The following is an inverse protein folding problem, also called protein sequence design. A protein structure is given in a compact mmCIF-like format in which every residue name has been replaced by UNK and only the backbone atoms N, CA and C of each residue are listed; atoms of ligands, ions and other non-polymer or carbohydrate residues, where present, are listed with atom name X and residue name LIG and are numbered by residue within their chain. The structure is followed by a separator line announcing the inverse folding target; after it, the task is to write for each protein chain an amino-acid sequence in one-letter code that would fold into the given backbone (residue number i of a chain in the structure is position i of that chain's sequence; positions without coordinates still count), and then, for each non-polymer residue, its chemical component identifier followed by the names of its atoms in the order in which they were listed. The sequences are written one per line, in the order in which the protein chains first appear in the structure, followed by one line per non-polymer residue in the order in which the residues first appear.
data_IF_994449802298
#
_entry.id   IF_994449802298
#
_cell.length_a   1.000
_cell.length_b   1.000
_cell.length_c   1.000
_cell.angle_alpha   90.00
_cell.angle_beta   90.00
_cell.angle_gamma   90.00
#
_symmetry.space_group_name_H-M   'P 1'
#
loop_
_entity.id
_entity.type
_entity.pdbx_description
1 polymer ?
#
# COMPACT_ATOMS: atom_id res chain seq x y z
N UNK A 1 -8.25 23.86 -12.99
CA UNK A 1 -8.33 22.56 -13.24
C UNK A 1 -8.00 22.14 -14.76
N UNK A 2 -7.17 21.55 -15.46
CA UNK A 2 -7.72 20.78 -16.61
C UNK A 2 -7.67 19.19 -16.33
N UNK A 3 -8.86 17.65 -16.96
CA UNK A 3 -8.47 16.84 -16.85
C UNK A 3 -8.11 16.31 -17.99
N UNK A 4 -7.39 15.76 -18.05
CA UNK A 4 -5.99 15.18 -18.84
C UNK A 4 -6.32 13.72 -18.91
N UNK A 5 -7.14 12.82 -18.43
CA UNK A 5 -7.27 11.47 -18.22
C UNK A 5 -7.06 10.28 -19.82
N UNK A 6 -8.61 10.86 -20.42
CA UNK A 6 -7.98 10.87 -22.04
C UNK A 6 -7.54 11.19 -22.67
N UNK A 7 -6.39 12.09 -22.80
CA UNK A 7 -5.41 12.20 -23.43
C UNK A 7 -4.35 11.54 -23.13
N UNK A 8 -3.96 11.23 -21.80
CA UNK A 8 -2.44 10.32 -21.28
C UNK A 8 -2.81 8.94 -21.04
N UNK A 9 -1.40 8.21 -21.24
CA UNK A 9 -1.51 6.95 -20.55
C UNK A 9 -0.30 6.82 -19.80
N UNK A 10 -0.12 5.98 -18.45
CA UNK A 10 0.11 5.78 -17.41
C UNK A 10 0.76 4.30 -16.97
N UNK A 11 2.19 3.99 -17.12
CA UNK A 11 2.89 2.57 -17.23
C UNK A 11 3.77 2.82 -15.58
N UNK A 12 3.51 1.97 -15.01
CA UNK A 12 3.94 1.83 -13.74
C UNK A 12 5.51 0.80 -14.16
N UNK A 13 6.43 1.10 -13.84
CA UNK A 13 7.69 -0.01 -13.90
C UNK A 13 8.15 0.41 -12.72
N UNK A 14 8.39 -0.71 -12.12
CA UNK A 14 8.78 -1.02 -10.42
C UNK A 14 9.61 -2.02 -10.21
N UNK A 15 10.60 -1.75 -9.28
CA UNK A 15 12.01 -2.93 -8.96
C UNK A 15 13.14 -2.80 -8.81
N UNK A 16 14.08 -3.32 -8.68
CA UNK A 16 15.41 -3.29 -8.57
C UNK A 16 16.21 -2.94 -10.09
N UNK A 17 15.33 -3.66 -11.42
CA UNK A 17 15.85 -3.41 -12.54
C UNK A 17 15.44 -1.87 -13.10
N UNK A 18 14.19 -1.49 -12.73
CA UNK A 18 13.63 -0.49 -12.82
C UNK A 18 14.47 0.79 -13.52
N UNK A 19 14.86 1.20 -12.46
CA UNK A 19 16.16 2.16 -12.43
C UNK A 19 16.38 2.36 -13.82
N UNK A 20 17.32 1.20 -13.74
CA UNK A 20 18.31 1.05 -14.80
C UNK A 20 17.73 0.90 -16.59
N UNK A 21 16.98 0.27 -16.52
CA UNK A 21 15.79 -0.34 -17.63
C UNK A 21 15.49 1.75 -18.31
N UNK A 22 15.17 2.38 -17.40
CA UNK A 22 14.29 3.49 -17.83
C UNK A 22 15.52 4.87 -18.31
N UNK A 23 16.29 4.71 -17.29
CA UNK A 23 17.48 5.29 -17.19
C UNK A 23 18.60 4.92 -18.88
N UNK A 24 18.79 4.11 -19.29
CA UNK A 24 18.76 3.35 -20.56
C UNK A 24 18.11 3.57 -21.67
N UNK A 25 16.91 3.70 -21.45
CA UNK A 25 15.49 4.47 -22.32
C UNK A 25 15.61 5.51 -22.67
N UNK A 26 16.21 6.77 -21.51
CA UNK A 26 16.00 8.11 -21.46
C UNK A 26 17.54 8.31 -21.73
N UNK A 27 18.23 7.97 -22.10
CA UNK A 27 20.05 8.67 -22.21
C UNK A 27 20.71 9.07 -21.05
N UNK A 28 19.88 8.52 -19.74
CA UNK A 28 20.36 8.80 -18.27
C UNK A 28 19.71 9.90 -18.08
N UNK A 29 18.71 10.33 -18.96
CA UNK A 29 17.95 12.03 -18.28
C UNK A 29 16.98 11.43 -17.39
N UNK A 30 16.92 10.54 -16.81
CA UNK A 30 16.10 10.34 -15.72
C UNK A 30 16.73 9.72 -14.62
N UNK A 31 17.91 9.55 -14.17
CA UNK A 31 19.01 9.53 -13.51
C UNK A 31 18.97 11.06 -12.76
N UNK A 32 18.72 11.80 -13.59
CA UNK A 32 18.53 13.28 -12.33
C UNK A 32 17.12 13.50 -11.53
N UNK A 33 16.17 12.29 -11.84
CA UNK A 33 15.30 13.01 -11.21
C UNK A 33 15.27 11.95 -9.79
N UNK A 34 15.19 12.22 -8.74
CA UNK A 34 15.08 12.25 -6.72
C UNK A 34 14.19 11.28 -6.70
N UNK A 35 14.31 10.19 -5.93
CA UNK A 35 13.44 9.67 -5.47
C UNK A 35 12.08 10.21 -4.79
N UNK A 36 10.84 9.99 -5.09
CA UNK A 36 9.60 10.95 -4.83
C UNK A 36 9.97 11.98 -5.29
N UNK A 37 10.44 12.62 -6.47
CA UNK A 37 10.27 13.73 -7.54
C UNK A 37 9.41 13.29 -9.06
N UNK A 38 9.06 14.17 -9.49
CA UNK A 38 8.84 14.43 -10.68
C UNK A 38 10.00 15.01 -11.88
N UNK A 39 9.15 14.95 -13.25
CA UNK A 39 10.13 15.49 -14.05
C UNK A 39 9.83 15.15 -15.39
N UNK A 40 10.33 15.73 -16.62
CA UNK A 40 10.48 15.44 -17.93
C UNK A 40 11.42 14.59 -18.56
N UNK A 41 11.51 13.38 -19.49
CA UNK A 41 12.50 13.06 -20.44
C UNK A 41 11.69 12.45 -21.21
N UNK A 42 12.39 12.26 -22.43
CA UNK A 42 12.27 11.82 -23.43
C UNK A 42 12.51 9.98 -23.54
N UNK A 43 11.71 9.19 -23.60
CA UNK A 43 11.97 7.37 -23.07
C UNK A 43 11.51 6.78 -24.87
N UNK A 44 13.19 6.57 -25.34
CA UNK A 44 12.99 6.00 -26.88
C UNK A 44 12.10 7.14 -28.02
N UNK A 45 13.03 8.53 -28.01
CA UNK A 45 11.66 9.07 -28.84
C UNK A 45 10.02 9.84 -28.18
N UNK A 46 10.16 9.11 -27.33
CA UNK A 46 8.63 9.43 -26.45
C UNK A 46 8.50 10.22 -25.68
N UNK A 47 8.05 12.01 -25.46
CA UNK A 47 8.58 12.61 -24.58
C UNK A 47 7.63 12.11 -23.12
N UNK A 48 7.62 12.51 -22.53
CA UNK A 48 7.29 11.60 -20.89
C UNK A 48 7.37 12.47 -19.84
N UNK A 49 6.46 12.50 -18.74
CA UNK A 49 6.87 13.18 -17.46
C UNK A 49 6.90 11.79 -16.45
N UNK A 50 7.96 11.58 -16.23
CA UNK A 50 8.53 10.85 -15.36
C UNK A 50 8.23 10.98 -13.70
N UNK A 51 7.80 10.01 -12.62
CA UNK A 51 6.99 10.28 -11.38
C UNK A 51 8.01 8.97 -10.40
N UNK A 52 8.94 9.29 -9.84
CA UNK A 52 9.86 8.15 -8.99
C UNK A 52 9.50 7.84 -8.00
N UNK A 53 8.09 7.45 -8.20
CA UNK A 53 7.21 7.35 -7.45
C UNK A 53 6.80 5.94 -7.62
N UNK A 54 5.72 5.21 -6.26
CA UNK A 54 5.30 3.77 -6.75
C UNK A 54 4.47 3.01 -5.86
N UNK A 55 3.82 1.71 -5.91
CA UNK A 55 3.25 1.44 -5.22
C UNK A 55 3.85 -0.18 -4.78
N UNK A 56 5.01 -0.67 -4.99
CA UNK A 56 5.49 -1.73 -4.19
C UNK A 56 6.60 -1.81 -3.49
N UNK A 57 6.84 0.15 -2.65
CA UNK A 57 8.15 -0.35 -1.90
C UNK A 57 9.31 -0.25 -2.83
N UNK A 58 9.53 -0.68 -3.67
CA UNK A 58 10.87 -1.21 -4.16
C UNK A 58 11.10 0.62 -4.80
N UNK A 59 12.24 0.74 -5.88
CA UNK A 59 12.48 2.28 -6.58
C UNK A 59 11.71 1.92 -8.41
N UNK A 60 11.39 2.79 -8.34
CA UNK A 60 10.79 2.88 -10.19
C UNK A 60 10.35 4.01 -10.46
N UNK A 61 9.60 3.93 -11.78
CA UNK A 61 8.79 5.02 -12.02
C UNK A 61 7.46 4.70 -12.55
N UNK A 62 6.76 5.75 -12.49
CA UNK A 62 4.99 5.98 -13.16
C UNK A 62 5.27 6.54 -14.39
N UNK A 63 5.44 6.67 -15.32
CA UNK A 63 5.24 7.05 -16.92
C UNK A 63 4.38 7.50 -17.70
N UNK A 64 4.16 8.55 -17.48
CA UNK A 64 2.98 9.47 -18.38
C UNK A 64 3.20 9.61 -19.80
N UNK A 65 2.88 9.41 -20.73
CA UNK A 65 2.71 9.68 -22.17
C UNK A 65 1.62 9.82 -22.85
N UNK A 66 1.55 10.97 -23.99
CA UNK A 66 0.02 11.02 -24.37
C UNK A 66 -0.62 9.61 -25.20
N UNK A 67 -1.76 9.10 -24.86
CA UNK A 67 -2.71 8.04 -25.28
C UNK A 67 -1.62 7.23 -25.94
N UNK A 68 -1.76 7.34 -26.86
CA UNK A 68 -1.51 6.83 -28.29
C UNK A 68 -0.53 6.57 -28.19
N UNK A 69 0.67 6.97 -26.96
CA UNK A 69 1.92 6.63 -26.95
C UNK A 69 2.13 5.37 -26.21
N UNK A 70 1.25 5.05 -25.69
CA UNK A 70 0.76 4.12 -24.22
C UNK A 70 1.25 2.54 -25.09
N UNK A 71 1.02 2.06 -26.12
CA UNK A 71 0.76 0.67 -26.44
C UNK A 71 2.78 0.55 -26.87
N UNK A 72 3.37 1.72 -27.49
CA UNK A 72 4.68 1.76 -28.15
C UNK A 72 5.42 1.63 -26.68
N UNK A 73 5.10 2.76 -25.52
CA UNK A 73 5.77 2.37 -24.63
C UNK A 73 6.05 0.95 -23.74
N UNK A 74 4.68 0.52 -23.61
CA UNK A 74 4.68 -0.78 -23.53
C UNK A 74 5.53 -1.79 -23.50
N UNK A 75 5.53 -1.70 -24.90
CA UNK A 75 6.33 -2.90 -25.83
C UNK A 75 7.87 -2.61 -25.62
N UNK A 76 8.01 -0.97 -25.25
CA UNK A 76 9.28 -0.75 -25.53
C UNK A 76 10.02 -1.15 -24.08
N UNK A 77 9.20 -1.01 -23.22
CA UNK A 77 9.80 -1.58 -21.65
C UNK A 77 10.03 -2.54 -21.61
N UNK A 78 9.06 -3.87 -22.25
CA UNK A 78 8.65 -5.59 -22.42
C UNK A 78 9.64 -5.75 -22.95
N UNK A 79 10.20 -4.94 -23.76
CA UNK A 79 11.42 -5.47 -24.66
C UNK A 79 13.00 -5.25 -24.39
N UNK A 80 12.96 -4.67 -23.43
CA UNK A 80 14.24 -3.98 -22.48
C UNK A 80 14.42 -5.09 -21.38
N UNK A 81 13.43 -5.91 -20.93
CA UNK A 81 13.29 -6.53 -20.02
C UNK A 81 12.69 -6.70 -18.54
N UNK A 82 11.67 -5.46 -19.13
CA UNK A 82 10.33 -5.22 -17.81
C UNK A 82 9.41 -6.79 -18.02
N UNK A 83 9.07 -7.18 -16.73
CA UNK A 83 7.86 -8.29 -16.89
C UNK A 83 6.78 -7.88 -16.42
N UNK A 84 6.00 -8.14 -17.22
CA UNK A 84 4.55 -7.65 -17.29
C UNK A 84 3.40 -8.73 -15.71
N UNK A 85 3.10 -7.63 -15.45
CA UNK A 85 2.47 -8.04 -14.09
C UNK A 85 1.47 -7.39 -13.70
N UNK A 86 0.10 -8.79 -13.55
CA UNK A 86 -0.77 -8.34 -13.17
C UNK A 86 -1.50 -7.97 -12.02
N UNK A 87 -2.90 -7.28 -11.63
CA UNK A 87 -3.08 -7.03 -10.36
C UNK A 87 -3.03 -6.88 -9.12
N UNK A 88 -2.69 -9.10 -9.51
CA UNK A 88 -3.01 -10.07 -7.85
C UNK A 88 -1.04 -9.29 -7.60
N UNK A 89 -0.02 -9.14 -8.28
CA UNK A 89 0.98 -9.18 -8.12
C UNK A 89 1.35 -7.54 -7.09
N UNK A 90 0.34 -6.59 -8.06
CA UNK A 90 0.09 -5.31 -7.68
C UNK A 90 -0.75 -5.36 -6.42
N UNK A 91 -1.65 -5.93 -5.94
CA UNK A 91 -1.81 -5.68 -4.41
C UNK A 91 -1.07 -7.19 -3.71
N UNK A 92 -0.46 -8.15 -3.88
CA UNK A 92 0.61 -8.58 -2.91
C UNK A 92 1.69 -7.89 -2.97
N UNK A 93 2.54 -6.66 -3.45
CA UNK A 93 3.67 -6.01 -3.31
C UNK A 93 3.27 -5.33 -2.51
N UNK A 94 2.42 -4.16 -2.87
CA UNK A 94 1.90 -3.19 -2.45
C UNK A 94 1.18 -3.46 -0.63
N UNK A 95 0.93 -4.54 -0.29
CA UNK A 95 0.97 -4.98 0.79
C UNK A 95 1.73 -5.14 1.59
N UNK A 96 2.70 -6.09 1.15
CA UNK A 96 4.43 -6.64 1.60
C UNK A 96 4.94 -5.42 2.13
N UNK A 97 4.88 -4.19 1.35
CA UNK A 97 5.12 -2.59 1.30
C UNK A 97 4.22 -2.11 2.56
N UNK A 98 3.20 -2.86 3.18
CA UNK A 98 2.90 -1.85 3.88
C UNK A 98 2.06 -0.94 3.72
N UNK A 99 1.51 -0.55 2.24
CA UNK A 99 0.85 0.22 1.42
C UNK A 99 -0.72 -0.19 1.05
N UNK A 100 -1.73 0.90 2.37
CA UNK A 100 -3.30 0.83 2.37
C UNK A 100 -3.65 0.67 0.97
N UNK A 101 -4.96 0.20 1.05
CA UNK A 101 -5.20 0.30 -0.56
C UNK A 101 -6.87 1.15 0.26
N UNK A 102 -7.11 1.96 -1.12
CA UNK A 102 -8.31 3.04 -0.89
C UNK A 102 -9.06 2.59 -1.16
N UNK A 103 -10.48 2.26 -0.55
CA UNK A 103 -11.66 1.26 -0.76
C UNK A 103 -11.84 0.33 0.31
N UNK A 104 -10.67 -0.35 0.75
CA UNK A 104 -10.36 -1.57 2.27
C UNK A 104 -9.32 -0.65 3.11
N UNK A 105 -8.46 -0.60 3.10
CA UNK A 105 -8.19 -0.25 4.31
C UNK A 105 -8.41 1.67 5.14
N UNK A 106 -8.33 2.34 3.61
CA UNK A 106 -9.01 3.66 4.06
C UNK A 106 -10.35 4.13 3.35
N UNK A 107 -10.88 4.84 4.11
CA UNK A 107 -12.41 5.10 3.17
C UNK A 107 -12.36 6.28 3.78
N UNK A 108 -14.43 6.94 3.23
CA UNK A 108 -14.07 8.45 3.82
C UNK A 108 -14.49 8.36 5.26
N UNK A 109 -14.61 7.42 5.74
CA UNK A 109 -15.20 7.41 7.24
C UNK A 109 -13.94 7.03 8.10
N UNK A 110 -12.78 6.79 7.80
CA UNK A 110 -11.27 6.91 8.72
C UNK A 110 -10.66 7.61 8.57
N UNK A 111 -10.26 8.50 9.75
CA UNK A 111 -9.63 9.07 9.88
C UNK A 111 -7.99 9.09 9.77
N UNK A 112 -7.07 9.88 9.51
CA UNK A 112 -5.60 9.82 9.12
C UNK A 112 -4.80 9.35 10.49
N UNK A 113 -5.35 9.94 11.87
CA UNK A 113 -4.75 9.64 12.65
C UNK A 113 -4.58 7.60 13.02
N UNK A 114 -6.27 7.29 12.71
CA UNK A 114 -6.51 5.66 13.09
C UNK A 114 -5.54 5.14 12.20
N UNK A 115 -5.63 5.55 10.65
CA UNK A 115 -5.07 5.06 9.70
C UNK A 115 -3.27 5.35 10.11
N UNK A 116 -3.20 5.84 10.99
CA UNK A 116 -1.10 5.35 10.90
C UNK A 116 -0.84 7.15 10.28
N UNK A 117 -1.81 7.86 10.06
CA UNK A 117 -1.10 8.37 8.50
C UNK A 117 -1.06 9.92 9.25
N UNK A 118 -1.31 10.02 10.70
CA UNK A 118 -1.37 11.34 11.62
C UNK A 118 0.36 12.37 11.09
N UNK A 119 0.74 12.31 11.27
CA UNK A 119 2.13 13.15 10.51
C UNK A 119 2.29 13.28 8.82
N UNK A 120 1.52 13.10 8.27
CA UNK A 120 0.44 13.82 7.01
C UNK A 120 -0.22 14.82 7.20
N UNK A 121 -0.80 14.65 8.29
CA UNK A 121 -2.27 15.56 8.46
C UNK A 121 -1.87 16.86 8.54
N UNK A 122 -1.51 17.55 7.89
CA UNK A 122 -0.79 19.34 7.77
C UNK A 122 -2.02 20.04 8.09
N UNK A 123 -2.34 19.85 9.20
CA UNK A 123 -4.03 20.80 9.87
C UNK A 123 -3.71 21.96 10.45
N UNK A 124 -2.41 22.08 10.77
CA UNK A 124 -2.08 23.62 10.84
C UNK A 124 -2.08 24.62 9.68
N UNK A 125 -1.99 24.24 8.59
CA UNK A 125 -2.08 25.47 7.25
C UNK A 125 -2.86 25.90 6.96
N UNK A 126 -2.39 27.41 6.75
CA UNK A 126 -3.61 28.69 6.78
C UNK A 126 -4.95 27.73 5.81
N UNK A 127 -5.68 28.08 5.65
CA UNK A 127 -6.60 27.88 4.60
C UNK A 127 -6.77 26.43 4.55
N UNK A 128 -6.35 25.81 5.44
CA UNK A 128 -7.14 24.34 5.42
C UNK A 128 -7.99 24.03 5.61
N UNK A 129 -8.53 23.15 4.66
CA UNK A 129 -10.46 23.22 4.81
C UNK A 129 -10.70 22.35 5.81
N UNK A 130 -10.11 21.11 6.09
CA UNK A 130 -9.92 20.24 6.97
C UNK A 130 -9.67 20.58 8.68
N UNK A 131 -9.11 21.47 8.13
CA UNK A 131 -7.72 21.68 9.42
C UNK A 131 -8.48 21.76 10.86
N UNK A 132 -9.70 22.76 11.06
CA UNK A 132 -9.98 22.46 12.09
C UNK A 132 -10.52 20.95 12.66
N UNK A 133 -10.94 20.04 12.11
CA UNK A 133 -11.83 18.86 12.58
C UNK A 133 -11.19 17.85 12.44
N UNK A 134 -9.44 17.95 11.82
CA UNK A 134 -8.48 17.14 12.03
C UNK A 134 -7.55 18.08 12.86
N UNK A 135 -7.72 18.82 13.85
CA UNK A 135 -6.92 19.33 15.30
C UNK A 135 -7.91 18.96 16.54
N UNK A 136 -9.70 19.00 16.05
CA UNK A 136 -9.97 18.07 17.43
C UNK A 136 -9.63 16.40 17.16
N UNK A 137 -9.32 16.08 16.18
CA UNK A 137 -9.43 14.16 16.25
C UNK A 137 -8.24 13.95 16.37
N UNK A 138 -7.13 15.32 16.08
CA UNK A 138 -5.66 14.54 16.52
C UNK A 138 -5.45 15.16 18.38
N UNK A 139 -6.44 15.85 19.09
CA UNK A 139 -6.84 15.72 20.28
C UNK A 139 -7.38 15.14 21.21
N UNK A 140 -8.16 14.03 20.32
CA UNK A 140 -8.48 12.83 20.55
C UNK A 140 -8.06 11.47 20.51
N UNK A 141 -7.94 10.38 22.07
CA UNK A 141 -6.99 9.12 21.64
C UNK A 141 -8.26 8.50 20.28
N UNK A 142 -7.89 7.44 19.73
CA UNK A 142 -8.71 7.20 18.62
C UNK A 142 -8.97 5.74 19.23
N UNK A 143 -10.42 5.25 18.87
CA UNK A 143 -10.82 3.60 19.73
C UNK A 143 -10.14 2.86 19.09
N UNK A 144 -9.59 3.02 17.38
CA UNK A 144 -9.00 1.73 16.37
C UNK A 144 -7.58 2.34 15.77
N UNK A 145 -7.05 1.44 15.86
CA UNK A 145 -5.60 1.53 14.82
C UNK A 145 -5.61 0.43 13.94
N UNK A 146 -4.99 0.70 12.62
CA UNK A 146 -4.56 0.44 11.81
C UNK A 146 -3.43 -0.73 12.09
N UNK A 147 -3.14 -1.97 12.01
CA UNK A 147 -2.56 -2.80 12.18
C UNK A 147 -1.83 -3.80 11.00
N UNK A 148 -0.69 -4.11 11.01
CA UNK A 148 0.22 -5.29 10.47
C UNK A 148 -0.61 -6.31 10.93
N UNK A 149 -1.29 -7.73 10.36
CA UNK A 149 -1.24 -8.56 10.60
C UNK A 149 -0.56 -10.11 9.76
N UNK A 150 0.24 -10.85 10.58
CA UNK A 150 0.63 -12.04 10.11
C UNK A 150 0.59 -13.31 11.14
N UNK A 151 -0.20 -14.14 10.11
CA UNK A 151 -1.14 -15.61 10.46
C UNK A 151 0.17 -15.81 11.32
N UNK A 152 0.29 -17.07 12.15
CA UNK A 152 1.36 -18.09 12.62
C UNK A 152 0.72 -19.15 12.81
N UNK A 153 -0.42 -19.26 12.31
CA UNK A 153 -1.68 -20.72 11.96
C UNK A 153 -1.77 -20.74 10.18
N UNK A 154 -2.11 -21.50 10.07
CA UNK A 154 -2.45 -21.86 8.60
C UNK A 154 -3.74 -20.89 8.07
N UNK A 155 -3.78 -20.14 7.21
CA UNK A 155 -4.58 -19.19 7.17
C UNK A 155 -4.32 -18.35 6.16
N UNK A 156 -5.07 -17.46 5.28
CA UNK A 156 -4.96 -16.39 4.61
C UNK A 156 -5.90 -15.25 5.41
N UNK A 157 -5.33 -14.05 5.79
CA UNK A 157 -6.28 -13.19 6.17
C UNK A 157 -7.40 -12.54 5.03
N UNK A 158 -8.27 -12.95 4.67
CA UNK A 158 -9.08 -12.19 3.70
C UNK A 158 -10.06 -10.80 3.99
N UNK A 159 -9.92 -10.08 3.28
CA UNK A 159 -10.45 -9.09 3.81
C UNK A 159 -12.35 -9.44 4.50
N UNK A 160 -12.81 -8.56 5.15
CA UNK A 160 -14.04 -9.04 5.70
C UNK A 160 -13.82 -9.93 7.36
N UNK A 161 -12.98 -10.59 7.07
CA UNK A 161 -12.84 -11.25 8.28
C UNK A 161 -12.66 -10.60 9.84
N UNK A 162 -13.01 -11.31 10.78
CA UNK A 162 -13.22 -10.98 11.80
C UNK A 162 -11.99 -11.13 12.63
N UNK A 163 -11.17 -10.17 13.59
CA UNK A 163 -10.37 -10.27 14.61
C UNK A 163 -10.57 -10.59 15.73
N UNK A 164 -10.36 -11.58 16.52
CA UNK A 164 -10.65 -11.95 17.68
C UNK A 164 -9.55 -11.52 18.40
N UNK A 165 -9.87 -11.63 20.07
CA UNK A 165 -9.16 -11.93 21.28
C UNK A 165 -8.14 -13.07 21.27
N UNK A 166 -6.96 -13.61 21.35
CA UNK A 166 -6.33 -14.81 21.59
C UNK A 166 -6.84 -15.37 22.30
N UNK A 167 -7.13 -15.14 23.57
CA UNK A 167 -7.78 -15.79 24.72
C UNK A 167 -9.19 -15.91 24.74
N UNK A 168 -9.58 -17.80 24.61
CA UNK A 168 -11.03 -17.94 24.26
C UNK A 168 -11.90 -18.01 25.43
N UNK A 169 -11.32 -17.71 26.57
CA UNK A 169 -11.50 -17.47 27.99
C UNK A 169 -12.55 -18.97 28.34
N UNK A 170 -13.48 -18.47 28.82
CA UNK A 170 -14.55 -18.87 29.24
C UNK A 170 -15.59 -19.47 28.22
N UNK A 171 -15.84 -18.73 27.20
CA UNK A 171 -16.74 -18.37 26.25
C UNK A 171 -16.58 -18.79 24.85
N UNK A 172 -17.33 -20.01 24.59
CA UNK A 172 -17.55 -20.96 23.18
C UNK A 172 -17.21 -19.80 22.14
N UNK A 173 -17.56 -18.15 22.28
CA UNK A 173 -17.26 -17.26 21.01
C UNK A 173 -16.30 -16.31 21.62
N UNK A 174 -14.80 -16.24 20.83
CA UNK A 174 -14.17 -14.88 21.33
C UNK A 174 -14.74 -13.63 20.79
N UNK A 175 -14.37 -12.95 21.77
CA UNK A 175 -14.47 -11.40 21.55
C UNK A 175 -14.06 -10.68 20.32
N UNK A 176 -14.72 -10.16 19.30
CA UNK A 176 -14.70 -9.31 18.56
C UNK A 176 -13.85 -8.15 18.04
N UNK A 177 -12.74 -8.25 18.07
CA UNK A 177 -11.65 -6.72 18.50
C UNK A 177 -11.26 -6.07 17.27
N UNK A 178 -11.33 -6.48 16.14
CA UNK A 178 -11.44 -5.83 14.53
C UNK A 178 -11.52 -6.39 13.73
N UNK A 179 -11.69 -6.16 12.37
CA UNK A 179 -11.71 -6.42 11.27
C UNK A 179 -10.34 -6.12 10.17
N UNK A 180 -10.31 -7.30 9.48
CA UNK A 180 -9.41 -7.63 8.35
C UNK A 180 -10.07 -6.53 6.81
N UNK A 181 -8.67 -5.86 6.71
CA UNK A 181 -9.25 -4.73 5.34
C UNK A 181 -8.93 -5.35 4.08
N UNK A 182 -7.17 -5.64 4.36
CA UNK A 182 -6.55 -6.60 3.42
C UNK A 182 -5.85 -7.65 3.64
N UNK A 183 -5.71 -8.36 2.57
CA UNK A 183 -4.78 -9.94 3.02
C UNK A 183 -4.46 -11.11 1.96
N UNK A 184 -3.41 -11.37 2.02
CA UNK A 184 -3.09 -12.53 1.23
C UNK A 184 -2.27 -13.45 1.51
N UNK A 185 -1.89 -14.37 0.84
CA UNK A 185 -0.74 -15.08 0.96
C UNK A 185 0.27 -14.21 0.43
N UNK A 186 1.76 -14.19 0.89
CA UNK A 186 2.78 -13.74 0.59
C UNK A 186 3.98 -14.71 0.15
N UNK A 187 4.53 -14.61 -1.00
CA UNK A 187 5.24 -15.86 -1.29
C UNK A 187 6.82 -15.04 -0.49
N UNK A 188 7.01 -13.69 -0.46
CA UNK A 188 8.13 -13.10 0.02
C UNK A 188 8.26 -13.18 1.23
N UNK A 189 7.71 -13.56 2.27
CA UNK A 189 7.69 -13.45 3.51
C UNK A 189 7.10 -15.15 4.24
N UNK A 190 6.62 -15.87 2.97
CA UNK A 190 6.24 -17.20 2.79
C UNK A 190 5.04 -17.48 4.30
N UNK A 191 3.80 -17.12 4.18
CA UNK A 191 3.00 -16.85 4.74
C UNK A 191 1.89 -15.63 4.12
N UNK A 192 0.66 -16.04 5.57
CA UNK A 192 -0.65 -15.08 5.52
C UNK A 192 -0.07 -14.15 6.01
N UNK A 193 -0.47 -12.95 4.98
CA UNK A 193 0.24 -11.72 5.31
C UNK A 193 -1.43 -10.57 5.47
N UNK A 194 -1.79 -9.10 6.39
CA UNK A 194 -2.80 -8.32 6.00
C UNK A 194 -2.49 -7.25 6.98
N UNK A 195 -3.71 -6.76 6.48
CA UNK A 195 -3.83 -4.99 7.49
C UNK A 195 -5.66 -5.78 7.61
N UNK A 196 -5.33 -4.55 9.05
CA UNK A 196 -6.92 -4.47 9.20
C UNK A 196 -7.05 -3.52 10.72
N UNK A 197 -8.26 -3.18 11.41
CA UNK A 197 -8.37 -2.02 12.43
C UNK A 197 -8.81 -3.37 13.49
N UNK A 198 -7.89 -2.68 14.36
CA UNK A 198 -8.45 -3.56 16.08
C UNK A 198 -8.20 -2.15 17.06
N UNK A 199 -9.36 -2.33 17.86
CA UNK A 199 -9.34 -1.81 18.79
C UNK A 199 -7.90 -1.06 19.41
N UNK A 200 -7.76 0.35 19.89
CA UNK A 200 -6.50 0.29 20.37
C UNK A 200 -5.84 -0.07 21.35
N UNK A 201 -6.50 -1.01 22.50
CA UNK A 201 -5.93 -1.34 23.35
C UNK A 201 -5.14 -2.96 23.41
N UNK A 202 -5.61 -2.88 21.74
CA UNK A 202 -4.87 -4.33 21.04
C UNK A 202 -3.43 -4.04 20.09
N UNK A 203 -3.28 -2.59 19.80
CA UNK A 203 -2.65 -2.28 18.75
C UNK A 203 -1.05 -2.80 18.88
N UNK A 204 -0.88 -2.70 20.00
CA UNK A 204 0.56 -3.07 20.04
C UNK A 204 1.08 -3.97 19.15
N UNK A 205 2.58 -4.06 18.77
CA UNK A 205 3.36 -5.39 17.37
C UNK A 205 3.83 -6.38 18.95
N UNK A 206 3.60 -7.52 18.37
CA UNK A 206 3.34 -9.10 19.23
C UNK A 206 2.16 -9.43 19.65
N UNK A 207 1.36 -8.55 20.08
CA UNK A 207 0.21 -8.73 20.48
C UNK A 207 -0.78 -9.72 19.43
N UNK A 208 -0.80 -11.04 20.04
CA UNK A 208 -1.44 -12.09 19.46
C UNK A 208 -2.95 -12.79 19.89
N UNK A 209 -3.20 -12.88 18.28
CA UNK A 209 -4.85 -12.54 18.32
C UNK A 209 -5.77 -13.65 17.04
N UNK A 210 -6.70 -14.07 16.86
CA UNK A 210 -6.98 -15.43 16.21
C UNK A 210 -7.88 -14.17 15.12
N UNK A 211 -7.66 -15.14 13.87
CA UNK A 211 -8.65 -14.54 12.55
C UNK A 211 -9.86 -15.76 12.43
N UNK A 212 -10.99 -15.73 12.34
CA UNK A 212 -12.39 -16.39 11.90
C UNK A 212 -11.70 -16.39 10.64
N UNK A 213 -11.08 -17.52 9.87
CA UNK A 213 -10.96 -18.18 8.62
C UNK A 213 -12.35 -19.33 8.53
N UNK A 214 -13.44 -18.52 7.83
CA UNK A 214 -14.71 -19.69 7.66
C UNK A 214 -15.08 -20.66 8.87
N UNK A 215 -15.27 -20.31 9.99
CA UNK A 215 -15.47 -20.76 11.10
C UNK A 215 -14.51 -21.51 12.39
N UNK A 216 -13.27 -21.28 11.73
CA UNK A 216 -12.13 -21.73 12.04
C UNK A 216 -11.17 -20.64 12.78
N UNK A 217 -10.89 -20.05 14.36
CA UNK A 217 -9.83 -19.07 14.47
C UNK A 217 -8.19 -19.88 14.77
N UNK A 218 -8.10 -19.12 13.21
CA UNK A 218 -6.59 -19.03 13.30
C UNK A 218 -5.73 -18.55 13.74
N UNK A 219 -4.85 -19.03 14.60
CA UNK A 219 -3.56 -17.89 14.74
C UNK A 219 -2.96 -16.88 14.33
N UNK A 220 -2.81 -15.85 14.35
CA UNK A 220 -2.06 -14.67 14.26
C UNK A 220 -1.08 -13.63 15.06
N UNK A 221 -0.78 -12.91 14.58
CA UNK A 221 0.06 -11.90 15.48
C UNK A 221 -0.14 -10.57 14.54
N UNK A 222 0.13 -9.14 15.65
CA UNK A 222 -0.31 -7.89 15.32
C UNK A 222 1.37 -7.57 14.99
N UNK A 223 1.89 -7.09 14.12
CA UNK A 223 3.27 -6.95 13.77
C UNK A 223 3.67 -5.67 12.66
N UNK A 224 5.05 -4.97 13.01
CA UNK A 224 5.10 -3.95 12.30
C UNK A 224 4.95 -4.08 10.65
N UNK A 225 4.60 -2.82 9.87
CA UNK A 225 4.58 -2.83 8.97
C UNK A 225 6.23 -1.68 7.91
N UNK A 226 6.60 -2.02 7.40
CA UNK A 226 6.42 -2.93 5.74
C UNK A 226 6.78 -4.15 6.72
N UNK A 227 5.77 -5.27 5.93
CA UNK A 227 6.19 -6.84 6.34
C UNK A 227 7.39 -7.34 5.67
N UNK A 228 7.95 -6.68 4.52
CA UNK A 228 9.00 -6.71 3.78
C UNK A 228 9.78 -5.02 3.51
N UNK A 229 11.39 -5.24 4.00
CA UNK A 229 12.38 -4.18 3.49
C UNK A 229 13.17 -5.28 2.59
N UNK A 230 13.55 -4.48 1.62
CA UNK A 230 14.73 -4.78 0.90
C UNK A 230 16.19 -4.02 1.58
N UNK A 231 16.84 -4.75 2.18
CA UNK A 231 18.75 -4.84 2.55
C UNK A 231 19.43 -3.91 1.64
#
# INVERSE_FOLDING_TARGET
MKVVTKETAMIAIQGPKAVGIVDSLSNGESSNIRRFRIGNATISGIPATLARTGYTGEDGFEIIVPADQGEKLWNTLRESGAIESGLGARDVLRLEAGLPLHGNDLSTETNPFEAGFGRFAYYEAPNSIAGAALRRISETENDRALVGLKMTGRGIPRSGLNIHEFDLGNSDEPNVIGRVTSGTYSPTVDGGIGMGYVDQKYSATGTKITIDVRGRFVEAQIVDMPFYKRI
#
